data_IF_641437321938
#
_entry.id   IF_641437321938
#
_cell.length_a   1.000
_cell.length_b   1.000
_cell.length_c   1.000
_cell.angle_alpha   90.00
_cell.angle_beta   90.00
_cell.angle_gamma   90.00
#
_symmetry.space_group_name_H-M   'P 1'
#
loop_
_entity.id
_entity.type
_entity.pdbx_description
1 polymer ?
#
# COMPACT_ATOMS: atom_id res chain seq x y z
N UNK A 1 22.80 25.89 -7.07
CA UNK A 1 21.21 25.23 -7.21
C UNK A 1 21.30 23.79 -6.17
N UNK A 2 20.25 23.64 -5.40
CA UNK A 2 20.03 22.98 -4.60
C UNK A 2 20.25 21.66 -5.46
N UNK A 3 20.62 20.58 -5.11
CA UNK A 3 20.75 19.14 -6.32
C UNK A 3 19.58 18.66 -5.77
N UNK A 4 18.77 17.88 -6.70
CA UNK A 4 17.55 17.74 -6.63
C UNK A 4 17.38 16.23 -5.86
N UNK A 5 16.71 15.13 -5.42
CA UNK A 5 16.08 13.86 -5.45
C UNK A 5 15.06 13.47 -6.16
N UNK A 6 14.99 11.95 -6.15
CA UNK A 6 14.22 11.42 -7.50
C UNK A 6 14.19 10.13 -7.23
N UNK A 7 12.72 9.30 -6.87
CA UNK A 7 13.04 8.07 -7.40
C UNK A 7 12.41 7.52 -8.36
N UNK A 8 12.67 5.95 -9.14
CA UNK A 8 12.15 5.44 -9.94
C UNK A 8 10.56 5.22 -9.79
N UNK A 9 10.04 4.84 -10.08
CA UNK A 9 8.58 4.74 -10.17
C UNK A 9 8.13 3.32 -10.67
N UNK A 10 7.60 2.70 -10.05
CA UNK A 10 7.46 0.99 -10.25
C UNK A 10 6.53 -0.05 -9.75
N UNK A 11 6.21 -0.99 -10.62
CA UNK A 11 5.33 -1.64 -9.80
C UNK A 11 3.90 -1.23 -9.57
N UNK A 12 2.75 -1.91 -8.66
CA UNK A 12 1.46 -1.12 -8.24
C UNK A 12 1.70 -0.35 -7.41
N UNK A 13 0.11 0.67 -7.28
CA UNK A 13 0.68 1.48 -7.10
C UNK A 13 0.77 2.27 -5.34
N UNK A 14 0.70 1.32 -4.85
CA UNK A 14 1.09 0.62 -3.35
C UNK A 14 3.02 0.82 -3.45
N UNK A 15 3.57 0.19 -4.41
CA UNK A 15 4.80 0.16 -4.32
C UNK A 15 5.29 1.52 -4.86
N UNK A 16 5.08 2.01 -5.69
CA UNK A 16 4.90 3.74 -5.88
C UNK A 16 4.67 4.78 -5.41
N UNK A 17 4.07 4.60 -4.38
CA UNK A 17 4.16 5.16 -3.04
C UNK A 17 5.14 5.24 -1.71
N UNK A 18 5.43 4.07 -1.76
CA UNK A 18 6.69 3.48 -0.63
C UNK A 18 8.16 4.32 -1.56
N UNK A 19 7.81 4.45 -2.79
CA UNK A 19 9.15 4.80 -3.49
C UNK A 19 9.25 6.31 -3.43
N UNK A 20 8.08 6.88 -3.90
CA UNK A 20 7.63 8.12 -3.65
C UNK A 20 7.82 9.34 -1.85
N UNK A 21 7.41 8.42 -1.38
CA UNK A 21 7.53 8.18 0.12
C UNK A 21 9.35 8.41 0.41
N UNK A 22 9.62 7.58 0.08
CA UNK A 22 11.17 7.60 0.57
C UNK A 22 11.76 8.49 -0.03
N UNK A 23 11.93 8.73 -1.34
CA UNK A 23 12.17 10.07 -1.86
C UNK A 23 12.53 11.36 -1.21
N UNK A 24 10.63 11.69 -0.68
CA UNK A 24 10.13 12.69 -0.23
C UNK A 24 10.97 13.00 0.74
N UNK A 25 10.71 11.92 1.96
CA UNK A 25 11.40 11.73 3.40
C UNK A 25 12.96 12.49 3.48
N UNK A 26 13.52 11.93 2.26
CA UNK A 26 15.06 12.28 1.82
C UNK A 26 15.14 13.22 1.49
N UNK A 27 14.41 14.29 0.74
CA UNK A 27 14.40 15.59 0.01
C UNK A 27 14.06 16.38 1.55
N UNK A 28 13.02 16.06 2.79
CA UNK A 28 12.79 16.91 3.57
C UNK A 28 13.96 16.72 4.64
N UNK A 29 14.77 15.80 4.96
CA UNK A 29 15.51 15.29 5.71
C UNK A 29 17.02 16.07 5.40
N UNK A 30 17.43 16.36 3.74
CA UNK A 30 18.49 17.35 3.72
C UNK A 30 17.98 18.13 2.62
N UNK A 31 16.58 19.09 3.11
CA UNK A 31 16.27 20.11 2.55
C UNK A 31 16.61 20.39 1.28
N UNK A 32 16.28 19.26 0.30
CA UNK A 32 16.59 19.00 -1.19
C UNK A 32 15.01 19.13 -1.76
N UNK A 33 15.00 19.51 -3.21
CA UNK A 33 13.63 19.77 -3.78
C UNK A 33 13.60 18.07 -4.19
N UNK A 34 12.12 17.34 -4.56
CA UNK A 34 11.98 16.08 -4.74
C UNK A 34 11.32 15.99 -6.23
N UNK A 35 11.39 15.58 -7.56
CA UNK A 35 10.54 15.67 -8.43
C UNK A 35 10.82 13.88 -9.07
N UNK A 36 9.98 13.58 -10.21
CA UNK A 36 9.37 12.67 -10.52
C UNK A 36 9.04 12.74 -11.74
N UNK A 37 9.71 11.37 -12.83
CA UNK A 37 9.15 11.37 -13.79
C UNK A 37 7.92 10.37 -13.85
N UNK A 38 6.81 10.43 -15.04
CA UNK A 38 5.80 10.48 -14.74
C UNK A 38 5.50 9.12 -15.68
N UNK A 39 6.20 8.16 -16.03
CA UNK A 39 6.53 7.03 -16.42
C UNK A 39 6.69 6.36 -15.03
N UNK A 40 6.20 5.12 -15.56
CA UNK A 40 7.08 3.72 -14.38
C UNK A 40 7.55 2.85 -15.42
N UNK A 41 8.87 2.35 -14.90
CA UNK A 41 9.65 1.57 -15.59
C UNK A 41 9.55 -0.14 -15.28
N UNK A 42 8.31 -0.60 -15.02
CA UNK A 42 7.75 -1.73 -15.15
C UNK A 42 6.01 -1.58 -16.05
N UNK A 43 6.00 -1.83 -17.24
CA UNK A 43 4.84 -2.03 -17.63
C UNK A 43 3.57 -3.51 -17.32
N UNK A 44 4.74 -4.08 -16.87
CA UNK A 44 3.74 -5.85 -16.76
C UNK A 44 3.24 -5.81 -14.89
N UNK A 45 3.60 -4.83 -14.27
CA UNK A 45 2.65 -5.08 -12.50
C UNK A 45 2.54 -3.52 -12.45
N UNK A 46 1.05 -3.10 -12.46
CA UNK A 46 0.45 -2.09 -12.29
C UNK A 46 0.39 -0.94 -13.41
N UNK A 47 -0.37 0.33 -13.02
CA UNK A 47 -0.43 1.29 -14.03
C UNK A 47 0.62 1.93 -13.97
N UNK A 48 0.81 3.38 -14.91
CA UNK A 48 1.65 4.03 -14.96
C UNK A 48 1.32 5.23 -13.71
N UNK A 49 3.02 5.46 -13.34
CA UNK A 49 2.41 6.57 -12.54
C UNK A 49 1.80 8.31 -12.77
N UNK A 50 1.97 8.26 -14.28
CA UNK A 50 0.59 8.96 -15.00
C UNK A 50 -0.62 9.38 -14.39
N UNK A 51 -1.03 7.72 -14.59
CA UNK A 51 -2.96 7.52 -14.14
C UNK A 51 -2.93 8.24 -12.82
N UNK A 52 -1.48 8.42 -12.10
CA UNK A 52 -2.23 9.00 -10.73
C UNK A 52 -1.99 10.04 -10.28
N UNK A 53 -1.05 11.20 -11.63
CA UNK A 53 -0.83 12.92 -11.05
C UNK A 53 -1.52 13.78 -10.55
N UNK A 54 -3.03 13.55 -11.13
CA UNK A 54 -4.32 14.03 -10.62
C UNK A 54 -4.69 13.33 -9.68
N UNK A 55 -4.96 12.70 -8.78
CA UNK A 55 -5.43 11.89 -7.49
C UNK A 55 -4.22 11.76 -6.90
N UNK A 56 -3.58 10.52 -6.59
CA UNK A 56 -2.80 10.17 -5.25
C UNK A 56 -1.47 10.71 -5.71
N UNK A 57 -1.52 11.14 -6.30
CA UNK A 57 0.36 12.11 -6.60
C UNK A 57 -0.07 13.38 -7.50
N UNK A 58 -1.20 13.85 -7.14
CA UNK A 58 -1.28 15.38 -6.87
C UNK A 58 -0.59 16.36 -6.58
N UNK A 59 0.12 16.20 -5.24
CA UNK A 59 0.55 16.78 -4.50
C UNK A 59 2.16 16.65 -4.74
N UNK A 60 2.65 16.00 -6.15
CA UNK A 60 4.02 15.68 -6.52
C UNK A 60 4.60 16.06 -7.47
N UNK A 61 5.88 17.07 -7.42
CA UNK A 61 6.28 17.55 -8.84
C UNK A 61 6.70 16.67 -9.33
N UNK A 62 6.18 16.64 -11.05
CA UNK A 62 6.35 16.41 -12.33
C UNK A 62 7.63 16.99 -13.20
N UNK A 63 8.54 16.48 -13.71
CA UNK A 63 9.28 16.46 -14.71
C UNK A 63 9.25 15.98 -16.14
N UNK A 64 10.18 16.01 -16.96
CA UNK A 64 10.15 15.33 -17.93
C UNK A 64 10.93 14.52 -18.11
N UNK A 65 12.33 14.24 -17.93
CA UNK A 65 13.68 13.66 -17.20
C UNK A 65 13.87 14.05 -16.32
N UNK A 66 15.01 12.97 -15.84
CA UNK A 66 16.03 12.77 -14.97
C UNK A 66 17.44 12.04 -15.17
N UNK A 67 17.48 12.15 -16.90
CA UNK A 67 18.54 12.51 -17.50
C UNK A 67 19.91 13.23 -16.36
N UNK A 68 20.87 12.51 -16.29
CA UNK A 68 21.95 12.67 -15.50
C UNK A 68 22.19 12.84 -14.10
N UNK A 69 21.04 11.91 -13.23
CA UNK A 69 21.23 11.86 -11.73
C UNK A 69 21.87 10.48 -11.86
N UNK A 70 22.54 10.69 -10.92
CA UNK A 70 23.24 8.94 -9.86
C UNK A 70 22.41 8.40 -9.32
N UNK A 71 22.75 7.05 -9.74
CA UNK A 71 21.56 5.91 -9.27
C UNK A 71 22.28 6.09 -8.08
N UNK A 72 21.05 5.69 -6.78
CA UNK A 72 21.42 4.94 -5.75
C UNK A 72 20.58 3.92 -5.68
N UNK A 73 21.32 2.46 -5.35
CA UNK A 73 19.92 1.70 -5.16
C UNK A 73 19.90 1.11 -3.90
N UNK A 74 18.21 0.67 -3.69
CA UNK A 74 17.94 -0.06 -2.16
C UNK A 74 18.87 -1.24 -1.61
N UNK A 75 19.41 -1.78 -0.27
CA UNK A 75 20.14 -2.67 0.02
C UNK A 75 19.14 -4.11 -0.25
N UNK A 76 19.60 -5.06 0.32
CA UNK A 76 18.22 -6.29 0.83
C UNK A 76 17.47 -5.30 0.98
N UNK A 77 16.08 -6.42 0.93
CA UNK A 77 14.52 -6.29 1.48
C UNK A 77 14.28 -6.12 3.17
N UNK A 78 15.71 -6.25 3.70
CA UNK A 78 15.17 -5.59 4.92
C UNK A 78 16.08 -4.06 5.14
N UNK A 79 14.97 -2.95 6.04
CA UNK A 79 15.45 -1.70 6.33
C UNK A 79 17.21 -1.45 6.39
N UNK A 80 17.59 -0.91 5.73
CA UNK A 80 18.99 0.12 5.69
C UNK A 80 19.04 1.20 4.92
N UNK A 81 19.74 2.36 6.17
CA UNK A 81 20.15 3.31 5.16
C UNK A 81 20.76 3.48 4.13
N UNK A 82 20.18 4.36 3.01
CA UNK A 82 20.69 5.06 1.68
C UNK A 82 20.21 6.06 2.36
N UNK A 83 21.38 6.87 1.56
CA UNK A 83 21.79 8.20 1.27
C UNK A 83 21.45 8.84 -0.02
N UNK A 84 21.70 9.96 -0.14
CA UNK A 84 21.67 10.86 -1.20
C UNK A 84 23.11 11.20 -1.75
N UNK A 85 23.52 11.14 -2.77
CA UNK A 85 24.71 11.61 -3.19
C UNK A 85 24.36 12.98 -3.22
N UNK A 86 26.14 14.00 -3.32
CA UNK A 86 26.01 15.13 -3.17
C UNK A 86 26.39 16.09 -4.54
N UNK A 87 24.99 15.25 -5.71
CA UNK A 87 24.29 16.04 -6.60
C UNK A 87 22.84 14.98 -6.99
N UNK A 88 22.63 15.69 -7.98
CA UNK A 88 21.43 15.28 -8.44
C UNK A 88 21.05 13.36 -8.23
N UNK A 89 20.49 13.03 -7.40
CA UNK A 89 20.02 11.57 -6.95
C UNK A 89 18.79 11.21 -7.55
N UNK A 90 18.81 9.45 -8.37
CA UNK A 90 17.56 8.75 -8.46
C UNK A 90 17.55 7.59 -7.47
N UNK A 91 16.83 7.37 -6.73
CA UNK A 91 16.24 5.74 -5.91
C UNK A 91 16.27 5.05 -6.28
N UNK A 92 16.80 3.86 -6.41
CA UNK A 92 16.13 2.90 -7.34
C UNK A 92 15.98 1.27 -6.47
N UNK A 93 15.00 1.35 -5.77
CA UNK A 93 14.65 0.48 -5.17
C UNK A 93 12.73 0.34 -4.78
N UNK A 94 12.41 -0.60 -4.03
CA UNK A 94 10.61 -0.90 -3.57
C UNK A 94 10.06 0.56 -2.30
N UNK A 95 11.69 0.37 -0.96
CA UNK A 95 11.49 0.91 -0.63
C UNK A 95 10.68 0.64 0.65
N UNK A 96 9.56 -0.70 0.73
CA UNK A 96 9.11 -1.27 2.03
C UNK A 96 8.77 -1.38 3.00
N UNK A 97 9.33 -0.63 3.90
CA UNK A 97 8.89 0.13 5.33
C UNK A 97 9.00 1.35 5.57
N UNK A 98 7.73 1.40 6.56
CA UNK A 98 7.97 3.06 7.05
C UNK A 98 9.31 3.69 7.85
N UNK A 99 10.34 2.80 8.04
CA UNK A 99 11.58 3.36 8.71
C UNK A 99 12.07 3.93 7.06
N UNK A 100 11.50 4.12 6.19
CA UNK A 100 12.37 5.02 5.19
C UNK A 100 11.56 6.38 5.00
N UNK A 101 10.53 6.66 5.79
CA UNK A 101 10.38 7.89 5.92
C UNK A 101 9.78 7.96 7.87
N UNK A 102 10.63 7.23 9.16
CA UNK A 102 10.67 7.61 9.90
C UNK A 102 10.66 9.13 10.53
N UNK A 103 9.65 9.79 11.26
CA UNK A 103 9.60 11.26 11.61
C UNK A 103 8.76 11.98 10.65
N UNK A 104 8.58 11.45 9.37
CA UNK A 104 8.18 12.48 8.58
C UNK A 104 6.24 11.79 8.05
N UNK A 105 5.98 11.35 9.09
CA UNK A 105 4.51 10.31 9.02
C UNK A 105 3.23 11.03 8.62
N UNK A 106 3.21 12.11 9.28
CA UNK A 106 2.30 12.72 8.91
C UNK A 106 2.26 14.07 8.05
N UNK A 107 3.42 14.14 7.13
CA UNK A 107 3.76 14.74 5.89
C UNK A 107 3.53 14.10 4.89
N UNK A 108 4.09 12.76 4.74
CA UNK A 108 3.76 11.51 4.04
C UNK A 108 2.25 11.35 3.94
N UNK A 109 1.42 10.98 5.09
CA UNK A 109 -0.09 11.30 5.03
C UNK A 109 -0.57 11.84 4.33
N UNK A 110 -0.04 13.33 4.78
CA UNK A 110 -0.74 14.38 4.13
C UNK A 110 -0.77 14.28 2.75
N UNK A 111 0.59 13.97 2.00
CA UNK A 111 0.90 14.18 0.47
C UNK A 111 -0.28 13.23 -0.25
N UNK A 112 -0.45 12.09 0.50
CA UNK A 112 -1.44 11.23 -0.31
C UNK A 112 -2.38 10.45 -0.23
N UNK A 113 -3.12 11.31 1.32
CA UNK A 113 -4.45 11.44 1.36
C UNK A 113 -5.56 11.44 0.20
N UNK A 114 -6.42 11.23 0.88
CA UNK A 114 -7.82 11.44 -0.16
C UNK A 114 -8.18 13.05 0.00
N UNK A 115 -9.03 13.49 -1.09
CA UNK A 115 -9.15 15.07 -0.67
C UNK A 115 -10.43 15.20 -0.61
N UNK A 116 -10.76 15.98 0.62
CA UNK A 116 -12.13 16.59 1.28
C UNK A 116 -13.17 16.69 0.04
N UNK A 117 -12.86 16.78 -1.16
CA UNK A 117 -13.91 16.31 -2.02
C UNK A 117 -14.56 15.07 -2.22
N UNK A 118 -13.11 14.51 -2.52
CA UNK A 118 -13.21 12.67 -2.34
C UNK A 118 -13.94 12.24 -1.46
N UNK A 119 -13.43 12.61 -0.32
CA UNK A 119 -14.05 11.83 0.96
C UNK A 119 -15.64 12.24 1.11
N UNK A 120 -16.11 13.53 0.60
CA UNK A 120 -17.34 14.05 0.55
C UNK A 120 -18.18 12.71 -0.11
N UNK A 121 -17.72 12.61 -1.44
CA UNK A 121 -18.46 12.12 -2.48
C UNK A 121 -18.75 10.43 -2.16
N UNK A 122 -17.38 10.11 -1.45
CA UNK A 122 -17.44 8.92 -0.74
C UNK A 122 -18.43 8.34 0.17
N UNK A 123 -18.58 9.61 1.42
CA UNK A 123 -20.09 9.43 2.31
C UNK A 123 -20.92 9.36 1.68
N UNK A 124 -21.26 10.05 1.03
CA UNK A 124 -22.87 10.23 0.08
C UNK A 124 -22.93 9.14 -0.52
N UNK A 125 -21.93 8.21 -1.26
CA UNK A 125 -22.12 7.00 -2.03
C UNK A 125 -22.04 5.89 -1.30
N UNK A 126 -21.61 5.59 0.24
CA UNK A 126 -21.16 4.70 0.95
C UNK A 126 -21.70 5.25 2.70
N UNK A 127 -22.84 5.42 2.63
CA UNK A 127 -23.29 5.90 4.08
C UNK A 127 -23.21 4.97 5.02
N UNK A 128 -22.72 3.61 5.12
CA UNK A 128 -22.57 2.54 5.71
C UNK A 128 -21.04 3.17 6.27
N UNK A 129 -19.93 3.68 5.89
CA UNK A 129 -18.73 4.09 6.47
C UNK A 129 -18.69 4.98 7.58
N UNK A 130 -19.86 5.59 8.06
CA UNK A 130 -19.98 6.74 9.24
C UNK A 130 -20.42 5.99 10.59
N UNK A 131 -20.81 4.24 10.05
CA UNK A 131 -21.28 3.59 11.01
C UNK A 131 -19.90 3.24 12.33
N UNK A 132 -19.75 2.77 12.70
CA UNK A 132 -19.18 2.32 14.17
C UNK A 132 -18.45 0.85 13.49
N UNK A 133 -17.12 0.62 13.70
CA UNK A 133 -16.86 -0.55 13.60
C UNK A 133 -16.89 -1.18 12.16
N UNK A 134 -16.88 -0.42 11.71
CA UNK A 134 -16.54 -0.80 9.93
C UNK A 134 -15.34 -1.85 9.70
N UNK A 135 -15.47 -2.51 8.90
CA UNK A 135 -13.98 -3.50 8.43
C UNK A 135 -14.05 -3.25 7.03
N UNK A 136 -12.91 -2.83 6.59
CA UNK A 136 -12.22 -3.78 4.93
C UNK A 136 -11.25 -4.96 5.41
N UNK A 137 -11.98 -5.75 4.07
CA UNK A 137 -11.26 -6.77 3.55
C UNK A 137 -10.92 -6.80 2.23
N UNK A 138 -9.28 -7.06 2.39
CA UNK A 138 -8.56 -6.87 0.91
C UNK A 138 -7.81 -8.18 0.56
N UNK A 139 -8.71 -8.50 -0.08
CA UNK A 139 -8.02 -9.99 -0.96
C UNK A 139 -7.54 -9.94 -2.59
N UNK A 140 -6.26 -10.19 -2.85
CA UNK A 140 -5.17 -9.87 -3.88
C UNK A 140 -5.01 -11.37 -4.36
N UNK A 141 -5.71 -11.42 -5.47
CA UNK A 141 -5.66 -12.97 -6.32
C UNK A 141 -4.85 -13.28 -7.65
N UNK A 142 -5.36 -12.29 -8.34
CA UNK A 142 -4.99 -11.78 -9.73
C UNK A 142 -3.59 -12.23 -10.16
N UNK A 143 -2.43 -11.21 -9.95
CA UNK A 143 -1.03 -11.68 -10.72
C UNK A 143 -0.46 -12.91 -9.71
N UNK A 144 -1.14 -13.00 -8.24
CA UNK A 144 -0.40 -13.91 -7.27
C UNK A 144 -0.64 -15.30 -8.39
N UNK A 145 -1.56 -15.72 -8.69
CA UNK A 145 -1.49 -17.15 -9.63
C UNK A 145 -0.87 -17.54 -10.37
N UNK A 146 -0.29 -16.09 -11.17
CA UNK A 146 1.12 -16.49 -11.94
C UNK A 146 2.40 -16.94 -11.12
N UNK A 147 2.70 -16.66 -10.16
CA UNK A 147 3.61 -16.74 -8.90
C UNK A 147 3.45 -17.06 -7.27
N UNK A 148 2.60 -18.32 -7.09
CA UNK A 148 2.03 -18.56 -5.93
C UNK A 148 2.96 -18.30 -4.75
N UNK A 149 4.08 -18.64 -5.55
CA UNK A 149 5.59 -18.96 -4.59
C UNK A 149 6.49 -18.03 -4.45
N UNK A 150 5.93 -17.14 -4.76
CA UNK A 150 6.52 -15.45 -4.43
C UNK A 150 5.16 -14.92 -3.72
N UNK A 151 4.41 -14.88 -4.12
CA UNK A 151 3.19 -14.57 -4.31
C UNK A 151 2.09 -15.23 -3.89
N UNK A 152 2.41 -15.31 -2.38
CA UNK A 152 0.72 -16.09 -1.69
C UNK A 152 0.02 -15.46 -1.72
N UNK A 153 -1.24 -16.60 -2.13
CA UNK A 153 -2.87 -15.85 -1.91
C UNK A 153 -3.27 -16.59 -0.43
N UNK A 154 -3.92 -15.15 0.27
CA UNK A 154 -4.75 -15.89 1.04
C UNK A 154 -6.00 -16.24 0.87
N UNK A 155 -6.90 -17.35 1.39
CA UNK A 155 -7.87 -17.95 1.35
C UNK A 155 -8.95 -17.78 2.22
N UNK A 156 -10.14 -18.08 2.16
CA UNK A 156 -11.56 -17.78 3.07
C UNK A 156 -11.01 -18.42 4.93
N UNK A 157 -10.42 -19.05 5.00
CA UNK A 157 -9.61 -19.54 6.80
C UNK A 157 -8.83 -18.58 6.70
N UNK A 158 -8.29 -17.86 6.09
CA UNK A 158 -7.58 -16.78 6.73
C UNK A 158 -8.12 -15.46 7.36
N UNK A 159 -9.02 -15.55 6.50
CA UNK A 159 -10.04 -14.37 7.09
C UNK A 159 -11.41 -14.69 8.25
N UNK A 160 -11.21 -15.94 8.19
CA UNK A 160 -12.41 -16.61 8.82
C UNK A 160 -11.15 -16.35 10.32
N UNK A 161 -10.21 -16.65 10.66
CA UNK A 161 -8.99 -16.51 11.48
C UNK A 161 -9.05 -14.79 11.90
N UNK A 162 -8.52 -14.25 10.67
CA UNK A 162 -8.38 -13.05 11.01
C UNK A 162 -9.75 -12.17 11.24
N UNK A 163 -10.64 -12.54 11.15
CA UNK A 163 -12.17 -11.48 11.89
C UNK A 163 -12.53 -12.45 13.38
N UNK A 164 -12.24 -13.21 14.02
CA UNK A 164 -11.60 -13.27 15.68
C UNK A 164 -10.99 -12.88 16.02
N UNK A 165 -10.17 -12.11 15.21
CA UNK A 165 -9.09 -10.57 15.61
C UNK A 165 -9.82 -9.42 15.67
N UNK A 166 -10.37 -9.52 15.16
CA UNK A 166 -11.47 -8.29 14.63
C UNK A 166 -12.18 -8.38 16.01
N UNK A 167 -13.17 -8.64 15.97
CA UNK A 167 -14.12 -9.50 16.57
C UNK A 167 -15.28 -8.75 16.20
N UNK A 168 -16.00 -7.36 16.70
CA UNK A 168 -17.49 -7.05 16.55
C UNK A 168 -17.39 -6.17 15.44
N UNK A 169 -18.16 -6.12 14.16
CA UNK A 169 -18.12 -5.13 13.14
C UNK A 169 -19.66 -4.65 12.43
N UNK A 170 -19.72 -3.81 12.36
CA UNK A 170 -21.29 -3.40 11.43
C UNK A 170 -21.53 -3.37 10.28
N UNK A 171 -20.42 -3.72 9.13
CA UNK A 171 -20.63 -3.72 7.73
C UNK A 171 -18.81 -3.71 7.33
N UNK A 172 -19.27 -4.66 6.09
CA UNK A 172 -17.95 -5.20 5.64
C UNK A 172 -17.75 -4.35 4.02
N UNK A 173 -16.81 -4.03 3.92
CA UNK A 173 -16.31 -3.45 2.63
C UNK A 173 -15.24 -4.34 1.96
N UNK A 174 -15.03 -5.34 1.00
CA UNK A 174 -14.32 -5.77 0.45
C UNK A 174 -13.59 -5.09 -0.81
N UNK A 175 -12.59 -5.68 -1.16
CA UNK A 175 -11.66 -5.00 -1.84
C UNK A 175 -10.83 -6.04 -2.65
N UNK A 176 -11.15 -6.50 -4.11
CA UNK A 176 -10.15 -7.59 -4.52
C UNK A 176 -10.14 -7.40 -5.80
N UNK A 177 -8.75 -7.78 -6.54
CA UNK A 177 -8.79 -7.95 -8.32
C UNK A 177 -9.42 -9.04 -8.88
N UNK A 178 -10.52 -10.44 -8.01
CA UNK A 178 -10.79 -11.34 -8.05
C UNK A 178 -12.64 -11.06 -7.55
N UNK A 179 -13.26 -10.00 -7.83
CA UNK A 179 -14.48 -9.87 -7.34
C UNK A 179 -15.62 -10.78 -7.62
N UNK A 180 -15.05 -12.05 -8.87
CA UNK A 180 -16.30 -13.41 -9.19
C UNK A 180 -15.68 -14.05 -7.38
N UNK A 181 -14.79 -14.17 -7.44
CA UNK A 181 -14.39 -15.20 -6.21
C UNK A 181 -15.01 -14.94 -4.82
N UNK A 182 -14.62 -13.35 -4.08
CA UNK A 182 -14.89 -12.65 -2.98
C UNK A 182 -16.74 -12.24 -3.15
N UNK A 183 -17.51 -12.51 -4.01
CA UNK A 183 -18.64 -12.92 -3.89
C UNK A 183 -19.19 -14.21 -3.75
N UNK A 184 -18.43 -15.04 -4.38
CA UNK A 184 -19.10 -16.54 -4.22
C UNK A 184 -18.47 -17.37 -2.34
N UNK A 185 -16.69 -16.73 -2.44
CA UNK A 185 -16.97 -17.13 -1.06
C UNK A 185 -16.43 -16.40 -0.08
N UNK A 186 -17.11 -15.26 0.10
CA UNK A 186 -16.76 -14.59 1.57
C UNK A 186 -18.54 -13.38 1.34
N UNK A 187 -19.35 -14.67 2.55
CA UNK A 187 -20.52 -14.17 2.34
C UNK A 187 -20.50 -13.14 3.74
N UNK A 188 -21.41 -12.08 4.04
CA UNK A 188 -21.58 -12.01 5.04
C UNK A 188 -23.04 -10.86 4.99
N UNK A 189 -23.70 -10.53 6.18
CA UNK A 189 -24.93 -10.10 6.47
C UNK A 189 -25.10 -8.58 5.84
N UNK A 190 -24.04 -7.70 6.01
CA UNK A 190 -23.83 -6.31 5.68
C UNK A 190 -22.57 -6.54 5.01
N UNK A 191 -22.57 -6.13 3.75
CA UNK A 191 -21.52 -6.16 2.88
C UNK A 191 -21.46 -5.19 1.38
N UNK A 192 -20.42 -4.71 1.37
CA UNK A 192 -20.31 -4.30 0.21
C UNK A 192 -19.23 -4.55 -1.08
N UNK A 193 -19.22 -5.10 -1.96
CA UNK A 193 -18.20 -5.51 -2.57
C UNK A 193 -18.12 -4.07 -3.51
N UNK A 194 -16.69 -3.91 -3.09
CA UNK A 194 -16.15 -2.01 -3.84
C UNK A 194 -15.64 -2.98 -5.08
N UNK A 195 -15.73 -2.04 -6.40
CA UNK A 195 -15.76 -1.98 -7.83
C UNK A 195 -15.83 -0.41 -8.13
N UNK A 196 -14.67 0.15 -7.94
CA UNK A 196 -13.99 1.40 -8.56
C UNK A 196 -12.50 1.00 -8.93
N UNK A 197 -12.17 2.30 -8.98
CA UNK A 197 -10.67 2.43 -10.11
C UNK A 197 -9.82 1.99 -8.43
N UNK A 198 -8.70 1.48 -9.04
CA UNK A 198 -7.66 0.98 -7.86
C UNK A 198 -7.34 2.06 -6.80
N UNK A 199 -7.15 3.62 -7.17
CA UNK A 199 -6.82 4.63 -6.18
C UNK A 199 -8.30 4.97 -4.90
N UNK A 200 -8.89 5.16 -6.21
CA UNK A 200 -10.36 5.37 -5.14
C UNK A 200 -10.75 4.03 -4.12
N UNK A 201 -10.32 2.64 -4.47
CA UNK A 201 -10.55 1.39 -3.22
C UNK A 201 -9.07 2.03 -2.33
N UNK A 202 -8.58 1.95 -2.43
CA UNK A 202 -7.69 2.12 -1.51
C UNK A 202 -7.73 3.33 -0.41
N UNK A 203 -8.16 4.64 -1.03
CA UNK A 203 -8.92 5.72 -0.31
C UNK A 203 -9.90 5.42 0.53
N UNK A 204 -10.71 4.56 -0.47
CA UNK A 204 -12.07 4.12 0.32
C UNK A 204 -11.60 3.10 1.42
N UNK A 205 -10.70 2.09 1.13
CA UNK A 205 -10.63 1.76 2.52
C UNK A 205 -9.90 2.21 3.84
N UNK A 206 -8.78 2.96 3.21
CA UNK A 206 -8.72 4.08 4.64
C UNK A 206 -9.70 4.60 5.38
N UNK A 207 -10.74 4.46 4.77
CA UNK A 207 -11.52 5.40 5.97
C UNK A 207 -12.56 4.32 6.64
N UNK A 208 -12.70 2.84 6.21
CA UNK A 208 -13.09 1.94 6.90
C UNK A 208 -12.65 1.91 8.84
N UNK A 209 -12.89 1.59 9.51
CA UNK A 209 -12.20 1.49 11.10
C UNK A 209 -11.64 0.80 11.25
N UNK A 210 -11.36 -0.31 10.55
CA UNK A 210 -10.52 -1.86 11.39
C UNK A 210 -10.30 -2.01 9.40
N UNK A 211 -9.10 -3.01 9.70
CA UNK A 211 -8.96 -3.95 8.71
C UNK A 211 -8.66 -5.41 8.39
N UNK A 212 -8.24 -6.12 7.86
CA UNK A 212 -7.89 -7.35 7.45
C UNK A 212 -7.43 -7.43 5.97
N UNK A 213 -6.17 -7.36 5.95
CA UNK A 213 -5.39 -6.67 4.91
C UNK A 213 -4.49 -8.44 4.49
N UNK A 214 -4.10 -8.57 3.24
CA UNK A 214 -3.01 -9.44 2.46
C UNK A 214 -1.79 -9.20 2.40
N UNK A 215 -0.71 -9.88 2.31
CA UNK A 215 0.49 -9.52 1.57
C UNK A 215 0.69 -8.47 0.56
N UNK A 216 -0.06 -7.53 0.76
CA UNK A 216 -0.32 -6.42 -0.35
C UNK A 216 0.18 -5.30 -0.01
N UNK A 217 1.12 -4.43 -0.85
CA UNK A 217 1.29 -3.03 -0.59
C UNK A 217 0.19 -1.66 -0.76
N UNK A 218 -0.89 -2.33 -1.37
CA UNK A 218 -1.74 -1.56 -1.79
C UNK A 218 -2.70 -1.46 -0.30
N UNK A 219 -3.04 -2.91 0.22
CA UNK A 219 -3.40 -2.48 1.76
C UNK A 219 -3.01 -2.28 2.96
N UNK A 220 -1.81 -1.73 2.80
CA UNK A 220 -0.45 -1.48 3.58
C UNK A 220 -0.84 0.32 3.57
N UNK A 221 -0.92 0.87 2.55
CA UNK A 221 -1.09 2.18 2.20
C UNK A 221 -2.39 2.57 2.82
N UNK A 222 -3.53 1.37 2.43
CA UNK A 222 -4.90 2.33 2.95
C UNK A 222 -4.72 2.18 4.97
N UNK A 223 -4.07 1.24 5.45
CA UNK A 223 -3.83 1.13 7.00
C UNK A 223 -3.82 2.30 7.07
N UNK A 224 -2.34 2.47 6.29
CA UNK A 224 -1.48 3.77 6.86
C UNK A 224 -2.27 5.28 6.85
N UNK A 225 -2.65 5.24 5.79
CA UNK A 225 -4.20 6.17 5.53
C UNK A 225 -4.73 6.40 6.58
N UNK A 226 -5.11 5.82 7.22
CA UNK A 226 -6.29 5.41 7.98
C UNK A 226 -5.93 6.53 9.53
N UNK A 227 -6.26 7.09 9.56
CA UNK A 227 -6.16 8.08 10.78
C UNK A 227 -6.79 7.71 12.33
N UNK A 228 -7.50 6.28 12.13
CA UNK A 228 -8.56 6.47 13.30
C UNK A 228 -7.26 5.61 14.14
N UNK A 229 -7.10 6.03 15.12
CA UNK A 229 -6.36 5.68 16.58
C UNK A 229 -6.55 4.22 17.02
N UNK A 230 -8.13 4.37 17.23
CA UNK A 230 -8.03 3.18 17.66
C UNK A 230 -8.39 1.48 16.55
N UNK A 231 -7.68 1.74 15.39
CA UNK A 231 -8.08 0.96 14.36
C UNK A 231 -7.36 -0.73 14.27
N UNK A 232 -8.16 -1.70 14.53
CA UNK A 232 -7.73 -2.80 14.59
C UNK A 232 -7.42 -3.32 12.97
N UNK A 233 -5.47 -3.84 13.04
CA UNK A 233 -5.08 -4.24 11.49
C UNK A 233 -4.80 -5.70 11.93
N UNK A 234 -5.04 -6.38 11.17
CA UNK A 234 -4.71 -7.88 10.76
C UNK A 234 -4.00 -8.12 9.66
N UNK A 235 -2.85 -8.71 9.59
CA UNK A 235 -1.84 -8.88 8.38
C UNK A 235 -1.81 -10.44 8.59
N UNK A 236 -0.88 -11.43 7.46
CA UNK A 236 -0.72 -12.54 7.46
C UNK A 236 0.86 -12.27 8.00
N UNK A 237 1.53 -13.42 8.84
CA UNK A 237 2.74 -13.77 9.29
C UNK A 237 3.61 -14.19 8.03
N UNK A 238 3.26 -14.44 7.05
CA UNK A 238 3.87 -14.74 5.41
C UNK A 238 3.40 -13.99 4.54
N UNK A 239 4.60 -12.16 3.89
CA UNK A 239 4.38 -11.89 3.32
C UNK A 239 4.93 -11.99 1.57
N UNK A 240 5.82 -12.68 1.71
CA UNK A 240 6.74 -13.44 0.33
C UNK A 240 6.24 -15.31 0.69
N UNK A 241 6.02 -15.75 -0.44
CA UNK A 241 6.36 -17.52 -0.40
C UNK A 241 7.56 -17.53 -0.25
N UNK A 242 8.12 -18.79 -0.61
CA UNK A 242 9.56 -19.63 -0.04
C UNK A 242 10.46 -19.58 -1.28
N UNK A 243 10.25 -19.14 -2.45
CA UNK A 243 10.75 -18.33 -3.39
C UNK A 243 11.24 -16.95 -3.66
N UNK A 244 10.67 -16.10 -2.69
CA UNK A 244 10.39 -14.52 -2.60
C UNK A 244 11.51 -14.21 -1.89
N UNK A 245 11.65 -12.75 -1.24
CA UNK A 245 12.47 -12.18 -0.09
C UNK A 245 12.05 -13.12 1.12
N UNK A 246 13.06 -12.96 1.73
CA UNK A 246 12.34 -13.63 3.47
C UNK A 246 12.98 -12.69 4.46
N UNK A 247 13.76 -11.41 4.17
CA UNK A 247 14.20 -10.10 5.14
C UNK A 247 13.00 -9.45 5.07
N UNK A 248 11.83 -9.61 4.81
CA UNK A 248 10.71 -9.05 4.89
C UNK A 248 10.17 -8.33 6.33
N UNK A 249 10.23 -8.61 7.61
CA UNK A 249 10.17 -8.01 8.81
C UNK A 249 9.81 -6.50 9.13
N UNK A 250 10.76 -5.58 8.42
CA UNK A 250 10.76 -4.55 8.61
C UNK A 250 9.35 -3.48 7.99
N UNK A 251 8.54 -4.99 7.16
CA UNK A 251 7.34 -4.16 6.67
C UNK A 251 5.98 -4.33 7.50
N UNK A 252 6.30 -5.14 8.49
CA UNK A 252 5.23 -4.86 9.47
C UNK A 252 4.90 -3.55 10.59
N UNK A 253 4.34 -3.29 11.00
CA UNK A 253 3.80 -1.87 12.04
C UNK A 253 4.41 -3.10 13.58
N UNK A 254 4.31 -2.33 14.64
CA UNK A 254 4.66 -2.63 16.07
C UNK A 254 2.87 -2.30 16.17
N UNK A 255 2.18 -1.99 15.67
CA UNK A 255 1.09 -2.05 16.34
C UNK A 255 -0.45 -2.93 15.59
N UNK A 256 0.01 -3.40 14.28
CA UNK A 256 -0.43 -4.62 14.13
C UNK A 256 -0.56 -5.93 14.66
N UNK A 257 -1.72 -6.64 14.42
CA UNK A 257 -2.06 -8.05 14.76
C UNK A 257 -1.38 -8.98 13.71
N UNK A 258 -0.22 -9.38 13.77
CA UNK A 258 0.23 -10.40 12.96
C UNK A 258 0.09 -11.73 13.25
N UNK A 259 -1.46 -12.19 12.02
CA UNK A 259 -1.91 -13.36 12.56
C UNK A 259 -0.76 -14.67 11.85
N UNK A 260 -0.15 -15.74 12.59
CA UNK A 260 0.65 -16.78 12.30
C UNK A 260 -0.35 -17.76 11.04
N UNK A 261 0.28 -17.82 9.83
CA UNK A 261 -0.48 -18.57 8.85
C UNK A 261 0.70 -19.23 8.03
N UNK A 262 0.12 -20.52 7.91
CA UNK A 262 0.52 -21.39 7.19
C UNK A 262 0.45 -21.57 5.55
N UNK A 263 1.54 -21.53 5.01
CA UNK A 263 1.99 -21.68 3.84
C UNK A 263 1.55 -23.06 3.57
N UNK A 264 0.92 -23.39 2.09
CA UNK A 264 0.45 -24.70 1.61
C UNK A 264 0.37 -24.73 -0.32
N UNK A 265 1.05 -24.87 -1.01
CA UNK A 265 1.23 -25.07 -2.21
C UNK A 265 0.67 -23.31 -2.78
N UNK A 266 1.07 -22.41 -2.29
CA UNK A 266 0.82 -21.16 -3.06
C UNK A 266 -0.20 -20.19 -1.68
N UNK A 267 -0.87 -21.13 -0.57
CA UNK A 267 -2.37 -20.06 -0.24
C UNK A 267 -1.64 -20.39 1.34
N UNK A 268 -2.14 -19.07 1.93
CA UNK A 268 -1.99 -19.02 2.83
C UNK A 268 -3.57 -19.24 4.05
N UNK A 269 -3.22 -20.05 5.25
CA UNK A 269 -4.63 -19.82 5.78
C UNK A 269 -4.54 -19.84 7.27
#
# INVERSE_FOLDING_TARGET
>A
MNNLISCNLMGGLGNQIFQAAHALAEGMKYNREVVFVPQSWTPMQGRQASNYVNNVFRNLKFVDSIDGFEKVTEGPWEYSDVFPKDHNTVFDGYFQSSKNFLGFDDEIRKTFSPSEEFITEVYEKYPELKQENTLSIHIRRGDCFMNPDIHPIANEKYVERALNEIGEYTHVFIFSDDKNWVKENLKFENVTYVDDEDYKEMWLMSLCKNHIMVNSTFSWWATFLNTNANKKIVAPSIWFGPRGPQNYKDIYESNWTVLDVKYEDGWLS
#
